data_IF_488124369599
#
_entry.id   IF_488124369599
#
_cell.length_a   1.000
_cell.length_b   1.000
_cell.length_c   1.000
_cell.angle_alpha   90.00
_cell.angle_beta   90.00
_cell.angle_gamma   90.00
#
_symmetry.space_group_name_H-M   'P 1'
#
loop_
_entity.id
_entity.type
_entity.pdbx_description
1 polymer ?
#
# COMPACT_ATOMS: atom_id res chain seq x y z
N UNK A 1 -23.13 -8.74 -18.04
CA UNK A 1 -22.13 -7.81 -17.96
C UNK A 1 -20.98 -8.75 -17.27
N UNK A 2 -20.03 -9.05 -17.67
CA UNK A 2 -18.39 -9.71 -17.37
C UNK A 2 -17.91 -8.34 -16.81
N UNK A 3 -18.18 -8.64 -15.60
CA UNK A 3 -17.18 -7.36 -14.20
C UNK A 3 -15.49 -7.84 -14.21
N UNK A 4 -14.41 -7.59 -14.77
CA UNK A 4 -13.39 -7.88 -14.56
C UNK A 4 -13.35 -7.94 -13.45
N UNK A 5 -12.13 -8.84 -12.13
CA UNK A 5 -12.32 -8.47 -10.81
C UNK A 5 -11.76 -7.68 -10.57
N UNK A 6 -11.48 -6.82 -10.25
CA UNK A 6 -11.18 -5.24 -9.49
C UNK A 6 -10.04 -5.16 -9.62
N UNK A 7 -9.05 -4.29 -9.72
CA UNK A 7 -7.35 -4.21 -10.08
C UNK A 7 -7.28 -3.95 -8.25
N UNK A 8 -6.24 -4.95 -8.23
CA UNK A 8 -6.09 -4.68 -6.69
C UNK A 8 -4.54 -3.95 -7.18
N UNK A 9 -4.72 -3.02 -5.81
CA UNK A 9 -3.38 -2.64 -5.77
C UNK A 9 -2.80 -2.28 -4.58
N UNK A 10 -1.23 -2.24 -4.17
CA UNK A 10 -0.47 -1.95 -3.00
C UNK A 10 0.05 -0.45 -2.60
N UNK A 11 -0.33 0.09 -1.35
CA UNK A 11 -0.10 1.29 -1.05
C UNK A 11 1.47 1.32 -0.30
N UNK A 12 2.44 2.27 -0.62
CA UNK A 12 3.50 2.70 0.32
C UNK A 12 2.96 3.89 1.11
N UNK A 13 4.03 4.07 2.01
CA UNK A 13 3.61 5.20 3.35
C UNK A 13 3.28 6.16 3.06
N UNK A 14 4.60 6.43 1.92
CA UNK A 14 4.41 7.79 1.25
C UNK A 14 3.30 8.43 0.82
N UNK A 15 2.61 7.83 -0.65
CA UNK A 15 1.46 8.32 -0.80
C UNK A 15 0.36 8.57 -0.22
N UNK A 16 0.61 7.77 0.89
CA UNK A 16 -0.99 7.73 1.90
C UNK A 16 -0.67 8.76 2.89
N UNK A 17 0.55 9.45 3.01
CA UNK A 17 1.03 10.82 4.14
C UNK A 17 0.37 11.49 2.80
N UNK A 18 1.04 12.04 1.80
CA UNK A 18 0.81 13.10 1.02
C UNK A 18 -0.60 12.87 0.76
N UNK A 19 -1.57 12.12 0.41
CA UNK A 19 -2.93 11.82 0.89
C UNK A 19 -4.05 12.81 1.94
N UNK A 20 -3.15 11.87 3.16
CA UNK A 20 -3.92 12.29 4.23
C UNK A 20 -3.46 13.92 4.43
N UNK A 21 -2.73 14.29 3.97
CA UNK A 21 -2.33 15.50 4.23
C UNK A 21 -3.02 16.80 3.07
N UNK A 22 -2.99 16.56 2.20
CA UNK A 22 -4.46 16.95 1.11
C UNK A 22 -5.41 16.82 0.82
N UNK A 23 -5.95 15.38 1.13
CA UNK A 23 -7.70 15.56 0.89
C UNK A 23 -7.60 14.09 0.79
N UNK A 24 -8.21 13.73 1.78
CA UNK A 24 -8.31 12.24 2.26
C UNK A 24 -9.63 11.63 1.36
N UNK A 25 -10.63 12.22 0.78
CA UNK A 25 -11.85 11.96 -0.25
C UNK A 25 -11.33 11.43 -1.34
N UNK A 26 -10.18 11.56 -2.01
CA UNK A 26 -9.25 11.26 -3.18
C UNK A 26 -9.08 9.62 -3.27
N UNK A 27 -8.85 9.68 -1.56
CA UNK A 27 -8.09 8.36 -1.45
C UNK A 27 -9.58 7.06 -1.05
N UNK A 28 -10.44 7.66 -0.51
CA UNK A 28 -11.68 7.13 -0.32
C UNK A 28 -12.22 6.19 -1.87
N UNK A 29 -12.41 7.68 -2.14
CA UNK A 29 -12.77 7.34 -4.01
C UNK A 29 -11.99 6.13 -4.43
N UNK A 30 -10.27 6.15 -4.70
CA UNK A 30 -9.86 5.14 -4.53
C UNK A 30 -9.63 3.69 -4.72
N UNK A 31 -10.27 3.69 -2.98
CA UNK A 31 -10.48 2.62 -2.35
C UNK A 31 -11.80 2.03 -2.61
N UNK A 32 -13.11 3.08 -2.86
CA UNK A 32 -14.15 2.61 -2.58
C UNK A 32 -14.55 2.06 -4.07
N UNK A 33 -14.58 2.89 -5.12
CA UNK A 33 -14.90 2.71 -6.52
C UNK A 33 -14.15 2.64 -7.18
N UNK A 34 -12.43 2.76 -7.09
CA UNK A 34 -11.66 2.81 -8.56
C UNK A 34 -11.12 1.25 -8.73
N UNK A 35 -10.51 0.94 -7.60
CA UNK A 35 -9.43 -0.16 -6.90
C UNK A 35 -9.57 -1.07 -5.63
N UNK A 36 -9.37 -1.81 -5.83
CA UNK A 36 -9.33 -2.64 -4.23
C UNK A 36 -7.55 -2.40 -3.49
N UNK A 37 -7.50 -0.83 -2.83
CA UNK A 37 -6.63 -0.85 -2.44
C UNK A 37 -6.50 -1.53 -1.08
N UNK A 38 -4.96 -2.20 -1.18
CA UNK A 38 -4.53 -2.64 0.12
C UNK A 38 -3.28 -1.82 0.80
N UNK A 39 -2.78 -2.17 2.15
CA UNK A 39 -1.98 -1.74 2.63
C UNK A 39 -1.62 -2.78 3.50
N UNK A 40 -0.21 -2.71 3.72
CA UNK A 40 0.36 -3.53 4.85
C UNK A 40 -0.02 -3.28 6.30
N UNK A 41 -0.07 -3.96 6.77
CA UNK A 41 -0.33 -3.46 8.74
C UNK A 41 1.39 -2.62 8.88
N UNK A 42 2.50 -3.07 8.67
CA UNK A 42 3.87 -2.13 9.02
C UNK A 42 4.10 -0.67 7.93
N UNK A 43 3.39 -0.90 6.96
CA UNK A 43 3.31 0.15 6.25
C UNK A 43 2.48 1.53 6.63
N UNK A 44 1.52 0.66 7.27
CA UNK A 44 0.07 1.75 7.80
C UNK A 44 0.57 2.51 9.15
N UNK A 45 1.55 2.01 9.50
CA UNK A 45 1.77 2.20 11.40
C UNK A 45 2.88 3.50 10.88
N UNK A 46 3.59 3.31 9.87
CA UNK A 46 4.34 4.62 9.14
C UNK A 46 3.02 6.03 8.73
N UNK A 47 2.45 5.93 8.79
CA UNK A 47 1.47 6.70 8.17
C UNK A 47 0.47 7.11 9.51
N UNK A 48 0.89 8.25 10.68
CA UNK A 48 0.28 8.42 11.72
C UNK A 48 -0.60 9.38 11.62
N UNK A 49 -0.93 10.14 10.49
CA UNK A 49 -1.99 10.89 10.29
C UNK A 49 -3.41 9.96 9.92
N UNK A 50 -3.19 8.64 9.71
CA UNK A 50 -4.32 7.45 8.95
C UNK A 50 -4.28 6.44 10.11
N UNK A 51 -5.30 6.11 11.06
CA UNK A 51 -5.36 4.69 11.71
C UNK A 51 -6.16 3.89 11.19
N UNK A 52 -6.33 2.34 11.54
CA UNK A 52 -6.29 1.20 11.10
C UNK A 52 -7.56 1.98 10.98
N UNK A 53 -8.25 2.00 12.12
CA UNK A 53 -10.28 2.12 12.21
C UNK A 53 -10.51 3.54 10.79
N UNK A 54 -9.81 4.37 10.41
CA UNK A 54 -10.03 5.27 9.67
C UNK A 54 -9.68 4.44 8.24
N UNK A 55 -8.92 4.12 7.93
CA UNK A 55 -8.72 3.26 6.78
C UNK A 55 -9.22 2.17 6.57
N UNK A 56 -9.58 1.73 7.04
CA UNK A 56 -11.30 0.52 7.45
C UNK A 56 -12.38 1.45 7.05
N UNK A 57 -12.46 2.54 7.32
CA UNK A 57 -13.90 3.00 7.25
C UNK A 57 -13.94 3.95 5.49
N UNK A 58 -12.61 4.54 5.03
CA UNK A 58 -12.73 4.31 3.76
C UNK A 58 -12.49 3.67 2.69
N UNK A 59 -12.23 2.19 3.18
CA UNK A 59 -11.99 0.90 2.19
C UNK A 59 -10.69 0.77 1.86
N UNK A 60 -9.73 0.78 2.72
CA UNK A 60 -8.59 0.15 2.19
C UNK A 60 -8.65 -0.91 3.01
N UNK A 61 -8.08 -2.25 2.19
CA UNK A 61 -8.04 -3.42 3.01
C UNK A 61 -6.69 -3.61 3.72
N UNK A 62 -6.62 -3.82 4.87
CA UNK A 62 -5.39 -4.24 5.75
C UNK A 62 -5.07 -5.21 5.52
N UNK A 63 -3.73 -5.31 5.17
CA UNK A 63 -3.35 -7.58 4.43
C UNK A 63 -2.29 -7.28 5.35
N UNK A 64 -1.55 -8.57 6.48
CA UNK A 64 -0.82 -9.15 7.15
C UNK A 64 0.28 -9.24 6.23
N UNK A 65 1.47 -9.07 6.11
CA UNK A 65 2.81 -9.64 5.57
C UNK A 65 2.99 -10.68 5.83
N UNK A 66 3.56 -11.80 4.83
CA UNK A 66 3.70 -13.24 5.13
C UNK A 66 5.18 -13.19 5.48
N UNK A 67 5.37 -14.14 6.27
CA UNK A 67 6.72 -14.05 6.95
C UNK A 67 7.79 -14.32 6.15
N UNK A 68 7.53 -14.76 4.79
CA UNK A 68 8.72 -15.08 3.69
C UNK A 68 8.48 -13.84 3.27
N UNK A 69 7.61 -12.80 2.36
CA UNK A 69 7.79 -11.43 2.41
C UNK A 69 8.60 -10.75 3.08
N UNK A 70 7.79 -10.89 4.47
CA UNK A 70 9.23 -9.86 5.82
C UNK A 70 10.27 -10.33 5.41
N UNK A 71 10.80 -11.64 5.67
CA UNK A 71 12.39 -12.39 5.26
C UNK A 71 12.92 -12.04 4.40
N UNK A 72 12.49 -11.77 2.99
CA UNK A 72 13.14 -11.21 1.97
C UNK A 72 13.32 -9.77 1.90
N UNK A 73 11.93 -8.91 2.39
CA UNK A 73 12.37 -7.69 2.21
C UNK A 73 13.21 -7.21 3.20
N UNK A 74 13.65 -7.88 4.56
CA UNK A 74 14.87 -7.79 5.49
C UNK A 74 16.03 -8.33 4.59
N UNK A 75 16.03 -9.03 3.95
CA UNK A 75 17.38 -9.45 3.29
C UNK A 75 17.94 -8.51 1.83
N UNK A 76 16.45 -7.79 1.47
CA UNK A 76 17.21 -6.79 0.78
C UNK A 76 17.98 -5.45 1.27
N UNK A 77 19.16 -5.11 0.74
CA UNK A 77 20.19 -3.92 0.46
C UNK A 77 19.62 -3.06 -0.10
N UNK A 78 20.15 -1.96 0.69
CA UNK A 78 19.65 -0.63 -0.68
C UNK A 78 19.54 0.64 0.09
N UNK A 79 19.39 1.24 -0.71
CA UNK A 79 18.58 2.74 -0.06
C UNK A 79 17.13 3.21 -0.06
N UNK A 80 16.47 1.38 -0.20
CA UNK A 80 15.18 1.99 0.19
C UNK A 80 15.09 1.81 1.75
N UNK A 81 14.22 2.21 2.46
CA UNK A 81 13.46 1.88 3.67
C UNK A 81 12.87 0.43 3.80
N UNK A 82 12.96 0.22 5.15
CA UNK A 82 12.05 -1.09 5.21
C UNK A 82 10.96 -1.14 5.03
N UNK A 83 10.31 -0.53 5.46
CA UNK A 83 8.27 -0.29 4.42
C UNK A 83 8.41 -0.54 3.18
N UNK A 84 9.39 0.56 2.45
CA UNK A 84 9.51 0.81 0.64
C UNK A 84 9.96 -0.65 0.05
N UNK A 85 11.07 -1.31 0.95
CA UNK A 85 11.46 -2.85 0.45
C UNK A 85 10.39 -3.90 0.74
N UNK A 86 9.77 -3.80 1.59
CA UNK A 86 8.39 -4.77 1.84
C UNK A 86 7.00 -4.82 0.97
N UNK A 87 6.68 -3.09 0.46
CA UNK A 87 6.17 -2.98 -0.16
C UNK A 87 6.21 -3.16 -1.75
N UNK A 88 7.39 -2.96 -1.83
CA UNK A 88 7.98 -3.91 -3.32
C UNK A 88 7.98 -5.51 -3.76
N UNK A 89 8.30 -6.13 -2.51
CA UNK A 89 8.17 -7.22 -2.15
C UNK A 89 6.86 -8.07 -2.53
N UNK A 90 5.71 -7.56 -1.51
CA UNK A 90 4.47 -7.63 -1.86
C UNK A 90 4.11 -7.18 -3.22
N UNK A 91 3.99 -6.39 -3.38
CA UNK A 91 3.64 -6.11 -4.94
C UNK A 91 4.08 -6.97 -5.80
N UNK A 92 5.19 -7.29 -6.05
CA UNK A 92 5.75 -8.26 -6.90
C UNK A 92 5.37 -9.59 -6.34
N UNK A 93 5.63 -10.37 -5.36
CA UNK A 93 4.81 -11.84 -4.71
C UNK A 93 3.48 -11.92 -5.41
N UNK A 94 2.41 -10.83 -5.28
CA UNK A 94 0.97 -11.03 -5.15
C UNK A 94 0.94 -10.31 -6.54
N UNK A 95 1.93 -10.55 -7.29
CA UNK A 95 1.11 -9.13 -8.70
C UNK A 95 0.57 -7.97 -8.55
N UNK A 96 0.67 -7.62 -7.71
CA UNK A 96 -0.32 -6.32 -7.42
C UNK A 96 0.53 -4.97 -7.92
N UNK A 97 0.11 -3.91 -8.55
CA UNK A 97 0.37 -2.26 -9.17
C UNK A 97 0.81 -1.93 -7.43
N UNK A 98 1.82 -1.15 -7.33
CA UNK A 98 1.84 -0.32 -6.45
C UNK A 98 2.04 1.18 -6.74
N UNK A 99 0.81 1.89 -5.62
CA UNK A 99 0.65 2.79 -5.62
C UNK A 99 1.94 3.51 -5.07
N UNK A 100 2.18 4.51 -5.65
CA UNK A 100 3.63 5.16 -5.17
C UNK A 100 4.00 6.71 -6.14
N UNK A 101 4.43 7.40 -5.02
CA UNK A 101 5.04 8.34 -5.71
C UNK A 101 6.51 8.49 -5.77
N UNK A 102 7.18 7.85 -4.93
CA UNK A 102 8.68 7.44 -4.95
C UNK A 102 8.99 6.77 -6.31
N UNK A 103 10.04 7.69 -7.13
CA UNK A 103 10.60 7.38 -8.01
C UNK A 103 11.37 6.06 -7.76
N UNK A 104 12.03 5.57 -6.57
CA UNK A 104 13.03 3.95 -5.90
C UNK A 104 12.22 2.88 -6.05
N UNK A 105 10.99 3.16 -6.35
CA UNK A 105 9.89 2.51 -5.99
C UNK A 105 9.01 1.61 -7.63
N UNK A 106 9.92 2.29 -8.88
CA UNK A 106 9.44 2.21 -9.95
C UNK A 106 10.60 1.54 -10.44
N UNK A 107 11.02 0.33 -10.15
CA UNK A 107 11.94 -0.69 -10.59
C UNK A 107 11.53 -1.63 -11.34
#
# INVERSE_FOLDING_TARGET
MSHDPPVVLISDADVLIDYAGADMEVLEIIATSLWQLHVAMPILREVRALSVERAMQIGIIICEPTLEEITEAAARGGSLSEPDRLCLVIARKRGWPCLTNDLLLRQ
#
